data_IF_676586583526
#
_entry.id   IF_676586583526
#
_cell.length_a   1.000
_cell.length_b   1.000
_cell.length_c   1.000
_cell.angle_alpha   90.00
_cell.angle_beta   90.00
_cell.angle_gamma   90.00
#
_symmetry.space_group_name_H-M   'P 1'
#
loop_
_entity.id
_entity.type
_entity.pdbx_description
1 polymer ?
#
# COMPACT_ATOMS: atom_id res chain seq x y z
N UNK A 1 12.77 -3.31 19.27
CA UNK A 1 11.42 -3.69 17.95
C UNK A 1 10.39 -2.21 17.57
N UNK A 2 9.74 -1.90 18.30
CA UNK A 2 8.67 -1.21 17.88
C UNK A 2 9.04 0.57 17.17
N UNK A 3 10.19 1.19 17.95
CA UNK A 3 10.13 2.38 16.88
C UNK A 3 10.88 1.97 15.64
N UNK A 4 11.76 0.51 15.04
CA UNK A 4 11.78 0.33 13.78
C UNK A 4 10.66 0.23 12.80
N UNK A 5 9.70 -0.67 13.29
CA UNK A 5 8.56 -0.88 12.90
C UNK A 5 7.57 0.76 12.50
N UNK A 6 7.67 1.55 13.60
CA UNK A 6 7.13 2.71 13.28
C UNK A 6 7.69 3.70 11.97
N UNK A 7 9.15 3.16 11.84
CA UNK A 7 9.65 3.98 11.14
C UNK A 7 9.97 3.45 9.85
N UNK A 8 9.38 2.21 9.54
CA UNK A 8 9.55 1.40 8.55
C UNK A 8 8.23 1.76 7.81
N UNK A 9 6.76 1.87 8.89
CA UNK A 9 5.43 2.03 8.39
C UNK A 9 5.56 4.09 8.00
N UNK A 10 6.00 4.95 8.19
CA UNK A 10 5.93 6.44 7.73
C UNK A 10 6.90 6.16 6.65
N UNK A 11 8.12 5.46 6.14
CA UNK A 11 8.50 5.11 5.26
C UNK A 11 7.74 4.70 4.35
N UNK A 12 7.32 3.88 4.84
CA UNK A 12 6.10 3.04 3.49
C UNK A 12 5.12 3.80 2.94
N UNK A 13 4.64 4.81 4.10
CA UNK A 13 3.75 5.87 3.49
C UNK A 13 4.11 7.02 2.97
N UNK A 14 4.81 7.55 3.04
CA UNK A 14 5.92 8.18 2.32
C UNK A 14 5.95 7.67 0.81
N UNK A 15 6.31 6.32 0.64
CA UNK A 15 6.55 5.75 -0.81
C UNK A 15 5.18 5.86 -1.52
N UNK A 16 3.89 5.44 -0.80
CA UNK A 16 2.94 5.13 -1.27
C UNK A 16 2.44 6.51 -1.62
N UNK A 17 2.32 6.99 -1.42
CA UNK A 17 2.04 8.63 -2.03
C UNK A 17 2.75 9.08 -2.97
N UNK A 18 4.09 9.11 -3.12
CA UNK A 18 4.95 9.45 -4.20
C UNK A 18 4.42 8.50 -5.39
N UNK A 19 4.21 6.77 -5.31
CA UNK A 19 3.92 6.81 -6.19
C UNK A 19 2.59 6.69 -6.69
N UNK A 20 1.27 7.32 -5.94
CA UNK A 20 -0.06 7.35 -6.10
C UNK A 20 -0.08 8.80 -6.67
N UNK A 21 0.96 9.91 -6.25
CA UNK A 21 1.21 11.00 -6.93
C UNK A 21 1.62 10.78 -8.67
N UNK A 22 2.83 9.77 -8.83
CA UNK A 22 3.59 9.70 -9.75
C UNK A 22 2.18 8.62 -10.82
N UNK A 23 1.35 8.22 -10.73
CA UNK A 23 0.46 6.96 -11.41
C UNK A 23 -0.48 8.28 -11.54
N UNK A 24 -0.85 9.15 -10.82
CA UNK A 24 -2.16 10.50 -11.46
C UNK A 24 -1.51 11.32 -12.54
N UNK A 25 -0.31 11.63 -12.10
CA UNK A 25 0.39 12.26 -13.56
C UNK A 25 0.75 11.77 -14.80
N UNK A 26 1.22 10.53 -14.42
CA UNK A 26 1.11 9.56 -15.96
C UNK A 26 0.32 9.33 -16.30
N UNK A 27 -1.26 9.06 -15.94
CA UNK A 27 -2.89 9.10 -15.90
C UNK A 27 -3.05 10.11 -16.81
N UNK A 28 -2.93 11.29 -16.34
CA UNK A 28 -3.55 12.57 -16.88
C UNK A 28 -2.86 13.01 -18.01
N UNK A 29 -1.63 11.77 -18.68
CA UNK A 29 -0.58 12.52 -19.42
C UNK A 29 -0.03 13.59 -19.58
N UNK A 30 0.64 14.22 -18.33
CA UNK A 30 1.25 15.47 -18.04
C UNK A 30 2.64 15.26 -18.31
N UNK A 31 2.97 14.12 -18.15
CA UNK A 31 4.51 13.39 -17.99
C UNK A 31 4.29 12.22 -18.44
N UNK A 32 5.13 11.82 -19.56
CA UNK A 32 5.27 10.66 -20.12
C UNK A 32 6.40 9.47 -19.68
N UNK A 33 6.78 9.07 -18.28
CA UNK A 33 6.73 8.31 -17.30
C UNK A 33 7.00 6.77 -17.50
N UNK A 34 7.40 6.14 -17.97
CA UNK A 34 8.08 4.72 -18.60
C UNK A 34 6.28 3.86 -18.36
N UNK A 35 5.92 3.55 -19.25
CA UNK A 35 4.63 2.97 -19.33
C UNK A 35 4.05 1.74 -18.13
N UNK A 36 5.29 1.57 -17.27
CA UNK A 36 5.03 0.98 -16.31
C UNK A 36 4.24 1.28 -14.79
N UNK A 37 3.93 2.87 -15.29
CA UNK A 37 2.90 3.35 -14.64
C UNK A 37 1.43 3.82 -15.37
N UNK A 38 1.46 3.19 -16.23
CA UNK A 38 0.32 3.77 -16.91
C UNK A 38 -1.11 2.67 -16.61
N UNK A 39 -0.94 1.72 -16.29
CA UNK A 39 -1.62 0.64 -15.21
C UNK A 39 -1.80 0.82 -13.73
N UNK A 40 -3.18 0.73 -13.63
CA UNK A 40 -3.33 0.86 -12.00
C UNK A 40 -2.43 -0.46 -10.92
N UNK A 41 -1.84 -1.10 -11.56
CA UNK A 41 -0.81 -2.29 -10.82
C UNK A 41 0.03 -1.95 -10.20
N UNK A 42 0.85 -0.80 -10.73
CA UNK A 42 2.38 -0.36 -9.40
C UNK A 42 1.38 0.47 -8.17
N UNK A 43 0.12 1.00 -8.48
CA UNK A 43 -0.70 1.62 -7.30
C UNK A 43 -0.82 0.10 -6.41
N UNK A 44 -1.71 -0.61 -6.81
CA UNK A 44 -2.28 -1.39 -6.13
C UNK A 44 -1.23 -2.91 -5.57
N UNK A 45 -0.24 -3.10 -5.98
CA UNK A 45 1.16 -3.55 -5.22
C UNK A 45 1.70 -2.05 -4.14
N UNK A 46 1.89 -1.64 -4.44
CA UNK A 46 2.61 -0.49 -3.24
C UNK A 46 1.43 -0.15 -2.42
N UNK A 47 0.30 -0.18 -2.54
CA UNK A 47 -1.24 -0.25 -1.45
C UNK A 47 -1.19 -1.42 -0.79
N UNK A 48 -0.98 -3.02 -1.51
CA UNK A 48 -1.11 -4.07 -0.78
C UNK A 48 0.44 -3.80 0.25
N UNK A 49 1.79 -3.35 -0.56
CA UNK A 49 3.26 -3.72 0.84
C UNK A 49 2.94 -2.98 1.90
N UNK A 50 2.17 -1.36 1.62
CA UNK A 50 2.26 -0.49 2.79
C UNK A 50 1.14 -1.06 3.41
N UNK A 51 -0.22 -1.67 3.65
CA UNK A 51 -1.21 -2.06 4.20
C UNK A 51 -0.64 -3.52 5.01
N UNK A 52 0.22 -4.11 4.46
CA UNK A 52 1.04 -5.50 5.52
C UNK A 52 1.90 -5.03 6.35
N UNK A 53 2.69 -3.92 6.14
CA UNK A 53 3.59 -3.07 7.36
C UNK A 53 2.40 -2.40 8.61
N UNK A 54 1.66 -1.85 7.78
CA UNK A 54 0.83 -1.03 8.68
C UNK A 54 0.07 -2.12 9.74
N UNK A 55 -0.50 -3.18 9.09
CA UNK A 55 -0.62 -4.71 9.74
C UNK A 55 -0.50 -4.31 10.83
N UNK A 56 0.85 -5.20 10.30
CA UNK A 56 2.14 -5.60 11.60
C UNK A 56 2.32 -4.38 12.49
N UNK A 57 2.46 -3.05 11.95
CA UNK A 57 2.80 -2.23 13.15
C UNK A 57 1.39 -2.11 14.10
N UNK A 58 0.08 -2.34 13.57
CA UNK A 58 -0.89 -2.12 14.31
C UNK A 58 -0.57 -3.38 15.77
N UNK A 59 -0.68 -4.37 14.93
CA UNK A 59 -0.82 -5.64 15.86
C UNK A 59 0.82 -5.72 16.62
N UNK A 60 1.78 -4.96 16.38
CA UNK A 60 2.80 -4.87 17.11
C UNK A 60 2.95 -3.81 18.43
N UNK A 61 2.13 -2.66 18.35
CA UNK A 61 2.15 -1.36 18.63
C UNK A 61 1.00 -1.08 19.73
N UNK A 62 -0.07 -1.20 19.11
CA UNK A 62 -1.49 -1.15 20.23
C UNK A 62 -1.52 -2.76 20.92
N UNK A 63 -2.03 -2.14 22.33
CA UNK A 63 -2.45 -2.99 23.75
C UNK A 63 -4.21 -2.96 23.56
N UNK A 64 -4.66 -4.25 23.29
CA UNK A 64 -6.25 -4.95 23.44
C UNK A 64 -7.03 -4.88 22.24
N UNK A 65 -8.37 -4.47 22.59
CA UNK A 65 -9.58 -4.79 21.57
C UNK A 65 -9.40 -4.28 20.13
N UNK A 66 -8.74 -3.49 20.02
CA UNK A 66 -8.51 -1.99 18.82
C UNK A 66 -7.55 -2.56 18.17
N UNK A 67 -6.22 -3.12 18.74
CA UNK A 67 -5.43 -3.99 18.18
C UNK A 67 -5.98 -5.01 16.52
N UNK A 68 -7.14 -5.84 17.22
CA UNK A 68 -7.34 -6.44 16.42
C UNK A 68 -8.25 -6.08 15.24
N UNK A 69 -9.41 -4.80 15.34
CA UNK A 69 -10.07 -3.99 14.58
C UNK A 69 -8.95 -3.31 13.32
N UNK A 70 -7.90 -2.97 14.11
CA UNK A 70 -7.09 -1.96 12.59
C UNK A 70 -6.16 -3.04 11.95
N UNK A 71 -5.79 -4.18 12.43
CA UNK A 71 -5.17 -5.25 11.93
C UNK A 71 -6.18 -5.63 11.01
N UNK A 72 -6.91 -6.10 11.63
CA UNK A 72 -7.96 -6.69 10.45
C UNK A 72 -8.46 -5.92 9.26
N UNK A 73 -8.86 -4.88 9.29
CA UNK A 73 -9.02 -3.75 8.40
C UNK A 73 -7.74 -3.70 7.18
N UNK A 74 -6.44 -3.65 7.69
CA UNK A 74 -5.50 -3.45 7.16
C UNK A 74 -4.86 -4.71 6.26
N UNK A 75 -5.47 -5.87 6.89
CA UNK A 75 -5.15 -7.93 6.29
C UNK A 75 -6.08 -7.21 5.07
N UNK A 76 -7.48 -7.16 5.39
CA UNK A 76 -8.63 -7.45 4.13
C UNK A 76 -8.60 -6.19 2.96
N UNK A 77 -8.00 -5.02 3.50
CA UNK A 77 -7.47 -3.60 2.26
C UNK A 77 -6.09 -4.43 1.22
N UNK A 78 -5.26 -5.37 2.05
CA UNK A 78 -4.08 -6.11 1.16
C UNK A 78 -4.60 -7.02 0.62
N UNK A 79 -5.43 -8.11 0.91
CA UNK A 79 -5.91 -9.41 0.40
C UNK A 79 -6.98 -8.56 -0.95
N UNK A 80 -7.53 -7.47 -1.10
CA UNK A 80 -8.65 -6.74 -1.65
C UNK A 80 -7.71 -6.35 -3.39
N UNK A 81 -6.34 -5.67 -2.35
CA UNK A 81 -5.47 -4.88 -3.36
C UNK A 81 -4.65 -5.90 -4.14
N UNK A 82 -4.49 -7.42 -3.59
CA UNK A 82 -3.85 -8.32 -3.96
C UNK A 82 -4.70 -8.88 -5.52
N UNK A 83 -5.60 -9.03 -5.20
CA UNK A 83 -6.91 -9.56 -6.13
C UNK A 83 -7.03 -8.96 -7.25
N UNK A 84 -7.24 -7.74 -6.97
CA UNK A 84 -6.93 -6.37 -8.13
C UNK A 84 -6.13 -6.37 -9.20
N UNK A 85 -4.38 -6.51 -8.10
CA UNK A 85 -3.32 -6.91 -8.50
C UNK A 85 -3.14 -8.02 -9.65
N UNK A 86 -3.76 -8.99 -9.14
CA UNK A 86 -3.87 -9.98 -10.08
C UNK A 86 -4.63 -10.14 -11.47
N UNK A 87 -6.04 -9.60 -11.67
CA UNK A 87 -7.05 -9.40 -12.07
C UNK A 87 -6.06 -8.43 -13.30
N UNK A 88 -5.54 -7.02 -12.87
CA UNK A 88 -5.39 -6.42 -13.78
C UNK A 88 -3.39 -7.09 -14.80
N UNK A 89 -2.55 -8.09 -13.91
CA UNK A 89 -2.20 -8.34 -15.36
C UNK A 89 -2.50 -9.92 -16.04
N UNK A 90 -3.78 -10.30 -15.98
CA UNK A 90 -4.07 -10.96 -16.53
C UNK A 90 -5.39 -10.32 -18.12
N UNK A 91 -5.07 -9.43 -18.50
CA UNK A 91 -5.51 -8.52 -19.51
C UNK A 91 -4.31 -8.08 -20.86
#
# INVERSE_FOLDING_TARGET
MRRIINILGFISAIVTTVVIVATFLTSYRFIYINEIFSGYYPIQLTIMVTMLIWAIRFWLNNSGKRKYIYTMICLMLSIVSFIFANSSIVK
#
